data_IF_944658431556
#
_entry.id   IF_944658431556
#
_cell.length_a   1.000
_cell.length_b   1.000
_cell.length_c   1.000
_cell.angle_alpha   90.00
_cell.angle_beta   90.00
_cell.angle_gamma   90.00
#
_symmetry.space_group_name_H-M   'P 1'
#
loop_
_entity.id
_entity.type
_entity.pdbx_description
1 polymer ?
#
# COMPACT_ATOMS: atom_id res chain seq x y z
N UNK A 1 -16.41 4.20 -24.70
CA UNK A 1 -16.11 3.25 -23.61
C UNK A 1 -17.63 2.52 -23.63
N UNK A 2 -17.53 1.01 -24.11
CA UNK A 2 -18.76 0.21 -23.53
C UNK A 2 -18.89 -0.15 -22.50
N UNK A 3 -20.28 0.03 -22.25
CA UNK A 3 -20.95 -0.17 -20.67
C UNK A 3 -20.94 -2.01 -20.90
N UNK A 4 -20.40 -2.39 -19.78
CA UNK A 4 -20.51 -3.93 -19.04
C UNK A 4 -21.95 -4.78 -19.56
N UNK A 5 -22.03 -5.89 -19.63
CA UNK A 5 -23.00 -6.91 -19.93
C UNK A 5 -23.83 -6.45 -18.73
N UNK A 6 -23.83 -6.57 -17.59
CA UNK A 6 -24.10 -6.49 -16.50
C UNK A 6 -24.91 -4.73 -16.13
N UNK A 7 -24.86 -3.75 -16.52
CA UNK A 7 -25.07 -2.54 -16.57
C UNK A 7 -26.22 -2.39 -17.87
N UNK A 8 -25.44 -2.74 -19.05
CA UNK A 8 -26.56 -3.20 -20.21
C UNK A 8 -28.19 -3.92 -19.66
N UNK A 9 -28.00 -4.60 -18.89
CA UNK A 9 -28.97 -5.89 -18.21
C UNK A 9 -29.91 -4.66 -17.33
N UNK A 10 -29.40 -4.37 -16.54
CA UNK A 10 -29.99 -3.65 -15.53
C UNK A 10 -30.68 -1.96 -15.91
N UNK A 11 -29.92 -1.64 -17.10
CA UNK A 11 -30.74 -0.41 -17.83
C UNK A 11 -32.10 -0.93 -18.65
N UNK A 12 -32.17 -2.13 -19.04
CA UNK A 12 -33.38 -2.62 -19.59
C UNK A 12 -34.04 -2.82 -18.88
N UNK A 13 -33.77 -3.64 -17.85
CA UNK A 13 -35.17 -4.06 -16.96
C UNK A 13 -35.72 -2.68 -16.34
N UNK A 14 -34.52 -1.26 -16.36
CA UNK A 14 -35.69 -0.09 -15.51
C UNK A 14 -36.25 0.63 -16.90
N UNK A 15 -35.95 0.47 -18.09
CA UNK A 15 -36.61 0.66 -19.12
C UNK A 15 -38.22 -0.29 -19.44
N UNK A 16 -38.07 -1.47 -18.74
CA UNK A 16 -38.83 -2.37 -18.94
C UNK A 16 -39.83 -2.16 -17.60
N UNK A 17 -40.23 -1.01 -16.65
CA UNK A 17 -40.36 -0.82 -15.31
C UNK A 17 -40.09 -1.72 -14.39
N UNK A 18 -39.07 -2.42 -14.42
CA UNK A 18 -39.22 -3.64 -13.34
C UNK A 18 -37.87 -3.31 -12.64
N UNK A 19 -38.00 -3.25 -11.12
CA UNK A 19 -36.72 -2.39 -10.00
C UNK A 19 -35.71 -2.77 -10.27
N UNK A 20 -34.99 -1.65 -10.26
CA UNK A 20 -33.25 -1.91 -10.64
C UNK A 20 -32.29 -2.72 -9.26
N UNK A 21 -31.84 -4.13 -9.36
CA UNK A 21 -31.38 -4.93 -8.49
C UNK A 21 -30.38 -3.98 -7.81
N UNK A 22 -29.74 -3.17 -7.93
CA UNK A 22 -29.00 -2.04 -7.37
C UNK A 22 -29.40 -1.74 -6.14
N UNK A 23 -30.56 -1.31 -6.24
CA UNK A 23 -31.49 -0.75 -5.26
C UNK A 23 -31.34 -1.72 -3.88
N UNK A 24 -31.30 -3.42 -4.25
CA UNK A 24 -31.25 -4.30 -3.36
C UNK A 24 -30.26 -4.71 -2.92
N UNK A 25 -29.24 -4.29 -3.17
CA UNK A 25 -27.29 -4.12 -2.50
C UNK A 25 -27.39 -4.02 -1.53
N UNK A 26 -27.18 -4.37 -0.70
CA UNK A 26 -26.86 -4.41 1.31
C UNK A 26 -25.88 -3.16 1.10
N UNK A 27 -25.35 -2.20 2.42
CA UNK A 27 -24.24 -1.58 2.02
C UNK A 27 -22.85 -2.20 2.68
N UNK A 28 -23.07 -3.42 3.06
CA UNK A 28 -21.98 -4.44 2.73
C UNK A 28 -21.22 -4.65 1.33
N UNK A 29 -22.03 -4.14 0.03
CA UNK A 29 -21.47 -4.80 -1.38
C UNK A 29 -20.44 -3.43 -1.62
N UNK A 30 -20.67 -2.30 -0.77
CA UNK A 30 -19.63 -1.00 -1.47
C UNK A 30 -18.52 -1.32 -0.41
N UNK A 31 -18.92 -1.55 1.13
CA UNK A 31 -17.53 -1.69 2.25
C UNK A 31 -16.44 -2.39 1.70
N UNK A 32 -15.25 -2.56 1.85
CA UNK A 32 -14.15 -3.03 1.66
C UNK A 32 -14.23 -4.06 3.24
N UNK A 33 -14.77 -5.74 3.30
CA UNK A 33 -14.34 -6.44 4.04
C UNK A 33 -13.23 -6.97 4.09
N UNK A 34 -12.49 -7.02 3.50
CA UNK A 34 -11.15 -7.08 3.50
C UNK A 34 -10.23 -7.01 5.17
N UNK A 35 -9.70 -8.38 5.92
CA UNK A 35 -8.61 -7.70 7.03
C UNK A 35 -7.92 -7.23 6.89
N UNK A 36 -7.84 -6.42 7.49
CA UNK A 36 -6.08 -5.49 6.99
C UNK A 36 -5.01 -6.45 7.45
N UNK A 37 -4.32 -6.20 6.97
CA UNK A 37 -3.07 -7.61 7.40
C UNK A 37 -1.77 -6.12 7.20
N UNK A 38 -1.02 -6.58 8.32
CA UNK A 38 0.60 -6.11 8.61
C UNK A 38 1.18 -6.44 7.11
N UNK A 39 2.10 -5.95 6.65
CA UNK A 39 3.41 -6.10 6.06
C UNK A 39 4.20 -7.06 5.90
N UNK A 40 4.64 -7.77 5.00
CA UNK A 40 5.30 -9.06 4.87
C UNK A 40 6.58 -8.64 5.09
N UNK A 41 7.91 -9.20 5.47
CA UNK A 41 9.29 -9.53 5.96
C UNK A 41 9.98 -8.72 4.78
N UNK A 42 9.65 -8.97 3.12
CA UNK A 42 9.66 -8.54 1.46
C UNK A 42 9.49 -6.89 1.91
N UNK A 43 8.19 -6.43 2.05
CA UNK A 43 7.61 -5.49 1.92
C UNK A 43 8.17 -4.87 3.10
N UNK A 44 8.26 -5.09 4.52
CA UNK A 44 9.46 -4.06 4.97
C UNK A 44 10.70 -3.75 5.27
N UNK A 45 11.58 -4.66 4.39
CA UNK A 45 13.14 -4.72 4.01
C UNK A 45 12.64 -3.66 2.97
N UNK A 46 12.20 -3.99 1.49
CA UNK A 46 11.90 -2.72 0.72
C UNK A 46 11.57 -1.53 1.07
N UNK A 47 10.81 -1.17 2.08
CA UNK A 47 10.40 0.00 2.74
C UNK A 47 11.43 0.96 3.50
N UNK A 48 12.10 1.73 2.66
CA UNK A 48 12.48 3.04 2.66
C UNK A 48 11.94 3.79 3.13
N UNK A 49 11.47 3.82 4.96
CA UNK A 49 10.76 5.29 5.55
C UNK A 49 11.49 6.61 5.87
N UNK A 50 12.45 6.08 6.28
CA UNK A 50 14.04 7.06 5.95
C UNK A 50 15.19 6.86 5.33
N UNK A 51 15.52 8.20 4.41
CA UNK A 51 16.32 8.24 3.66
C UNK A 51 17.89 8.80 3.95
N UNK A 52 18.58 7.87 4.65
CA UNK A 52 19.99 8.19 5.09
C UNK A 52 20.48 8.50 3.94
N UNK A 53 21.42 9.74 3.67
CA UNK A 53 22.39 10.41 3.03
C UNK A 53 23.31 9.54 2.91
N UNK A 54 24.25 9.05 1.35
CA UNK A 54 24.95 7.74 2.08
C UNK A 54 26.26 8.43 2.41
N UNK A 55 26.46 9.89 2.43
CA UNK A 55 27.58 10.84 3.00
C UNK A 55 27.78 10.39 4.23
N UNK A 56 27.16 9.82 5.29
CA UNK A 56 27.70 9.82 7.11
C UNK A 56 28.19 8.80 7.40
N UNK A 57 29.19 8.05 6.45
CA UNK A 57 30.13 6.89 6.65
C UNK A 57 31.16 7.03 6.99
N UNK A 58 31.71 8.20 7.72
CA UNK A 58 32.72 8.79 7.82
C UNK A 58 33.58 8.83 9.24
N UNK A 59 33.00 8.05 10.17
CA UNK A 59 33.48 8.36 11.60
C UNK A 59 34.35 7.00 12.31
N UNK A 60 34.36 5.90 11.16
CA UNK A 60 35.49 4.58 11.73
C UNK A 60 36.51 5.17 11.64
N UNK A 61 37.06 5.74 11.24
CA UNK A 61 38.35 6.60 11.97
C UNK A 61 39.05 7.06 13.14
N UNK A 62 38.00 6.99 14.16
CA UNK A 62 38.90 7.51 15.27
C UNK A 62 39.03 6.62 16.20
N UNK A 63 38.80 5.42 15.92
CA UNK A 63 39.45 4.14 16.47
C UNK A 63 41.10 4.46 16.53
N UNK A 64 41.93 4.77 15.41
CA UNK A 64 42.90 4.38 15.17
C UNK A 64 44.00 5.89 16.01
N UNK A 65 43.19 6.86 16.46
CA UNK A 65 43.72 7.59 16.55
C UNK A 65 44.36 7.24 18.00
N UNK A 66 43.45 7.22 19.06
CA UNK A 66 43.24 6.98 20.13
C UNK A 66 44.55 5.82 20.68
N UNK A 67 44.81 4.96 19.68
CA UNK A 67 45.93 3.90 20.05
C UNK A 67 47.35 4.47 20.00
N UNK A 68 47.51 5.29 18.96
CA UNK A 68 48.98 6.08 18.59
C UNK A 68 49.06 6.90 19.63
N UNK A 69 48.74 7.92 20.51
CA UNK A 69 48.82 8.85 21.28
C UNK A 69 48.62 8.16 23.09
N UNK A 70 48.50 6.69 22.94
CA UNK A 70 49.07 5.89 24.23
C UNK A 70 50.45 5.27 23.94
N UNK A 71 51.18 5.48 23.22
CA UNK A 71 52.66 5.07 22.75
C UNK A 71 53.42 5.90 22.58
N UNK A 72 53.65 7.63 22.75
CA UNK A 72 54.60 8.26 22.87
C UNK A 72 54.86 8.32 24.42
#
# INVERSE_FOLDING_TARGET
MAKSSARKQREKLEREGKRNPDQNRSIFAFADLRSKQTKTKTEKLRQQKHKRSYSYQQEDGLFYLVVASLQS
#
